data_IF_556209913645
#
_entry.id   IF_556209913645
#
_cell.length_a   1.000
_cell.length_b   1.000
_cell.length_c   1.000
_cell.angle_alpha   90.00
_cell.angle_beta   90.00
_cell.angle_gamma   90.00
#
_symmetry.space_group_name_H-M   'P 1'
#
loop_
_entity.id
_entity.type
_entity.pdbx_description
1 polymer ?
#
# COMPACT_ATOMS: atom_id res chain seq x y z
N UNK A 1 -13.48 -25.69 -10.69
CA UNK A 1 -12.44 -24.96 -10.55
C UNK A 1 -12.13 -23.74 -10.83
N UNK A 2 -12.62 -22.39 -11.00
CA UNK A 2 -11.79 -21.12 -12.33
C UNK A 2 -10.80 -20.66 -11.36
N UNK A 3 -9.44 -20.93 -12.44
CA UNK A 3 -8.32 -20.25 -12.02
C UNK A 3 -8.48 -18.62 -12.56
N UNK A 4 -8.45 -17.91 -11.68
CA UNK A 4 -8.40 -16.72 -11.68
C UNK A 4 -7.46 -15.96 -12.93
N UNK A 5 -6.98 -15.29 -13.68
CA UNK A 5 -5.79 -14.79 -13.90
C UNK A 5 -5.46 -14.01 -12.99
N UNK A 6 -3.92 -13.54 -13.59
CA UNK A 6 -3.22 -12.85 -12.67
C UNK A 6 -3.48 -11.41 -13.48
N UNK A 7 -3.07 -10.46 -12.18
CA UNK A 7 -3.99 -9.05 -12.51
C UNK A 7 -2.69 -8.36 -12.17
N UNK A 8 -2.72 -7.06 -12.47
CA UNK A 8 -2.00 -5.73 -12.22
C UNK A 8 -2.71 -4.89 -11.18
N UNK A 9 -1.94 -4.65 -10.04
CA UNK A 9 -3.39 -3.97 -9.01
C UNK A 9 -2.08 -3.07 -8.78
N UNK A 10 -2.68 -1.54 -8.59
CA UNK A 10 -2.56 -0.34 -8.29
C UNK A 10 -3.07 0.20 -6.78
N UNK A 11 -2.43 -0.29 -5.42
CA UNK A 11 -3.05 0.32 -4.03
C UNK A 11 -2.24 1.99 -4.07
N UNK A 12 -3.15 2.91 -3.41
CA UNK A 12 -2.99 4.23 -3.30
C UNK A 12 -3.35 4.33 -1.90
N UNK A 13 -2.17 4.70 -1.11
CA UNK A 13 -2.57 5.07 0.69
C UNK A 13 -1.71 6.57 0.63
N UNK A 14 -2.20 7.28 1.90
CA UNK A 14 -1.91 8.25 2.05
C UNK A 14 -0.74 7.95 2.94
N UNK A 15 -0.06 6.92 3.38
CA UNK A 15 1.07 6.43 4.23
C UNK A 15 1.11 4.80 3.84
N UNK A 16 2.07 4.47 4.37
CA UNK A 16 2.43 3.10 4.15
C UNK A 16 3.87 2.33 5.40
N UNK A 17 3.76 1.19 5.84
CA UNK A 17 4.70 0.82 6.35
C UNK A 17 5.93 0.80 5.93
N UNK A 18 7.25 0.64 6.72
CA UNK A 18 7.11 0.79 7.97
C UNK A 18 7.20 2.05 8.67
N UNK A 19 7.24 3.08 7.44
CA UNK A 19 6.97 4.50 7.91
C UNK A 19 5.49 4.98 8.71
N UNK A 20 4.64 4.42 8.45
CA UNK A 20 3.21 4.70 9.41
C UNK A 20 2.88 3.44 9.48
N UNK A 21 1.67 2.93 10.59
CA UNK A 21 1.31 1.78 10.87
C UNK A 21 -0.06 1.86 11.49
N UNK A 22 -0.71 2.69 11.20
CA UNK A 22 -2.51 2.89 12.05
C UNK A 22 -3.31 2.03 11.04
N UNK A 23 -4.54 2.39 11.19
CA UNK A 23 -5.68 1.24 10.54
C UNK A 23 -5.06 0.67 9.33
N UNK A 24 -5.49 1.96 8.13
CA UNK A 24 -5.77 1.67 6.84
C UNK A 24 -4.27 1.59 6.27
N UNK A 25 -2.83 1.99 7.15
CA UNK A 25 -1.82 1.34 6.18
C UNK A 25 -1.33 -0.36 6.87
N UNK A 26 -1.25 -0.83 7.95
CA UNK A 26 -1.60 -2.20 8.33
C UNK A 26 -2.85 -2.85 7.04
N UNK A 27 -4.18 -2.63 7.01
CA UNK A 27 -4.90 -2.73 5.92
C UNK A 27 -4.54 -3.26 4.68
N UNK A 28 -3.92 -1.97 3.97
CA UNK A 28 -3.10 -2.05 3.01
C UNK A 28 -2.13 -2.70 2.81
N UNK A 29 -1.41 -2.89 3.89
CA UNK A 29 -0.12 -3.97 3.62
C UNK A 29 -0.68 -5.44 4.21
N UNK A 30 -1.65 -5.61 4.58
CA UNK A 30 -2.32 -7.75 4.64
C UNK A 30 -2.98 -7.42 3.25
N UNK A 31 -3.90 -6.22 2.45
CA UNK A 31 -4.27 -6.47 1.47
C UNK A 31 -3.38 -6.89 -0.13
N UNK A 32 -2.10 -6.46 0.07
CA UNK A 32 -1.26 -5.90 -0.53
C UNK A 32 -0.42 -7.36 -0.53
N UNK A 33 -0.41 -7.78 0.45
CA UNK A 33 0.27 -9.46 0.26
C UNK A 33 -0.66 -10.03 0.17
N UNK A 34 -1.94 -10.40 0.56
CA UNK A 34 -2.81 -11.28 0.23
C UNK A 34 -3.06 -11.47 -1.29
N UNK A 35 -2.97 -10.37 -2.12
CA UNK A 35 -3.91 -10.35 -3.58
C UNK A 35 -2.21 -10.75 -4.18
N UNK A 36 -0.94 -10.72 -3.70
CA UNK A 36 0.18 -11.20 -3.99
C UNK A 36 0.24 -12.26 -3.84
N UNK A 37 -0.22 -13.46 -2.92
CA UNK A 37 -0.35 -14.52 -2.40
C UNK A 37 -1.27 -14.99 -3.03
N UNK A 38 -1.73 -14.40 -3.70
CA UNK A 38 -3.09 -14.83 -5.38
C UNK A 38 -2.02 -15.27 -6.29
N UNK A 39 -1.00 -14.72 -6.82
CA UNK A 39 -0.50 -14.03 -7.98
C UNK A 39 -0.50 -13.88 -8.75
N UNK A 40 -1.28 -12.44 -7.87
CA UNK A 40 -1.45 -11.04 -8.77
C UNK A 40 -0.33 -10.20 -8.46
N UNK A 41 0.23 -9.17 -9.65
CA UNK A 41 1.58 -8.10 -9.36
C UNK A 41 0.96 -6.91 -9.10
N UNK A 42 1.50 -6.62 -7.40
CA UNK A 42 0.62 -5.50 -7.11
C UNK A 42 2.19 -4.74 -6.44
N UNK A 43 1.54 -3.22 -6.65
CA UNK A 43 2.53 -2.23 -6.05
C UNK A 43 1.38 -1.31 -5.30
N UNK A 44 2.35 -0.42 -3.93
CA UNK A 44 1.70 0.44 -3.93
C UNK A 44 2.36 1.52 -3.68
N UNK A 45 1.52 2.92 -4.23
CA UNK A 45 2.11 3.82 -3.98
C UNK A 45 1.80 4.87 -2.89
N UNK A 46 2.80 5.53 -1.98
CA UNK A 46 2.22 6.41 -0.80
C UNK A 46 3.07 7.19 -0.81
N UNK A 47 2.78 8.45 0.16
CA UNK A 47 3.71 9.32 0.94
C UNK A 47 4.40 9.01 1.79
N UNK A 48 5.17 9.88 2.26
CA UNK A 48 5.74 10.11 3.10
C UNK A 48 5.81 11.33 4.02
N UNK A 49 5.93 11.65 5.32
CA UNK A 49 5.56 13.41 5.99
C UNK A 49 6.81 13.40 5.62
N UNK A 50 7.37 14.70 4.64
CA UNK A 50 8.70 15.72 5.45
C UNK A 50 8.38 16.31 6.08
N UNK A 51 8.43 16.51 7.19
CA UNK A 51 8.51 17.36 8.75
C UNK A 51 9.48 18.27 8.26
N UNK A 52 10.91 17.99 7.15
CA UNK A 52 12.22 19.13 7.61
C UNK A 52 11.26 19.99 6.37
N UNK A 53 10.16 19.93 5.99
CA UNK A 53 9.61 21.19 4.73
C UNK A 53 8.46 21.62 5.45
N UNK A 54 8.76 23.51 5.47
CA UNK A 54 7.54 23.75 6.62
C UNK A 54 6.42 23.69 6.03
N UNK A 55 6.36 23.64 4.15
CA UNK A 55 5.06 23.88 3.59
C UNK A 55 4.03 22.85 4.20
N UNK A 56 5.01 21.81 4.63
CA UNK A 56 4.36 20.41 4.46
C UNK A 56 4.39 19.66 6.22
N UNK A 57 4.53 20.58 7.16
CA UNK A 57 4.74 20.22 8.63
C UNK A 57 2.89 19.98 9.42
N UNK A 58 2.01 20.62 8.54
CA UNK A 58 0.57 20.32 8.84
C UNK A 58 0.08 18.94 8.44
#
# INVERSE_FOLDING_TARGET
MVMLAAMRVLLVSHRFPPHSAAGTEVYTAELARRLQARGHEVHVFSSQKDTGRDDLTL
#
